data_IF_822174973489
#
_entry.id   IF_822174973489
#
_cell.length_a   1.000
_cell.length_b   1.000
_cell.length_c   1.000
_cell.angle_alpha   90.00
_cell.angle_beta   90.00
_cell.angle_gamma   90.00
#
_symmetry.space_group_name_H-M   'P 1'
#
loop_
_entity.id
_entity.type
_entity.pdbx_description
1 polymer ?
#
# COMPACT_ATOMS: atom_id res chain seq x y z
N UNK A 1 -6.84 -6.19 -2.40
CA UNK A 1 -5.54 -6.20 -2.62
C UNK A 1 -5.00 -7.12 -1.68
N UNK A 2 -4.11 -7.45 -1.24
CA UNK A 2 -3.03 -8.05 -0.33
C UNK A 2 -2.48 -6.89 0.12
N UNK A 3 -2.37 -6.18 1.43
CA UNK A 3 -1.53 -5.39 2.10
C UNK A 3 -0.48 -5.56 2.82
N UNK A 4 0.88 -5.49 3.35
CA UNK A 4 2.02 -5.51 4.30
C UNK A 4 2.22 -4.42 4.38
N UNK A 5 1.41 -4.30 6.02
CA UNK A 5 1.63 -2.69 7.08
C UNK A 5 3.29 -2.35 7.03
N UNK A 6 3.83 -1.07 6.64
CA UNK A 6 4.65 -1.02 7.33
C UNK A 6 5.81 -1.34 7.71
N UNK A 7 5.21 -1.41 9.53
CA UNK A 7 5.69 -2.35 10.34
C UNK A 7 6.62 -3.79 10.12
N UNK A 8 5.55 -4.64 9.14
CA UNK A 8 5.81 -5.98 8.71
C UNK A 8 4.73 -6.70 9.54
N UNK A 9 3.92 -6.22 10.74
CA UNK A 9 3.15 -6.80 11.31
C UNK A 9 1.88 -7.11 11.28
N UNK A 10 1.72 -6.88 10.14
CA UNK A 10 0.55 -6.73 9.57
C UNK A 10 -0.23 -7.30 8.27
N UNK A 11 -0.83 -7.96 7.82
CA UNK A 11 -1.08 -8.69 6.67
C UNK A 11 -2.67 -8.38 6.24
N UNK A 12 -2.85 -7.78 5.39
CA UNK A 12 -4.39 -7.52 5.14
C UNK A 12 -4.89 -8.28 3.77
N UNK A 13 -5.89 -8.43 3.36
CA UNK A 13 -6.62 -8.72 2.76
C UNK A 13 -7.74 -7.20 2.79
N UNK A 14 -7.80 -5.74 1.94
CA UNK A 14 -9.07 -5.12 1.68
C UNK A 14 -8.84 -4.41 1.06
N UNK A 15 -10.30 -3.67 0.67
CA UNK A 15 -10.80 -3.09 -0.49
C UNK A 15 -11.16 -1.48 -0.18
N UNK A 16 -11.26 -1.30 1.21
CA UNK A 16 -11.17 -0.37 1.72
C UNK A 16 -10.11 0.13 2.38
N UNK A 17 -9.39 2.01 1.77
CA UNK A 17 -8.27 2.58 1.99
C UNK A 17 -8.69 3.62 2.32
N UNK A 18 -8.00 4.39 3.46
CA UNK A 18 -8.17 5.84 3.79
C UNK A 18 -6.87 6.23 4.05
N UNK A 19 -7.01 8.03 4.28
CA UNK A 19 -6.11 8.56 5.06
C UNK A 19 -6.77 9.21 6.10
N UNK A 20 -6.04 8.95 7.31
CA UNK A 20 -6.49 10.09 8.55
C UNK A 20 -5.47 10.35 8.82
N UNK A 21 -5.44 12.83 9.32
CA UNK A 21 -4.51 13.02 9.58
C UNK A 21 -4.82 12.84 11.46
N UNK A 22 -3.75 12.50 11.72
CA UNK A 22 -3.12 12.36 13.13
C UNK A 22 -1.56 13.03 13.59
N UNK A 23 -2.45 15.03 14.41
CA UNK A 23 -0.71 15.39 14.69
C UNK A 23 -0.57 15.69 13.62
N UNK A 24 0.49 15.63 13.30
CA UNK A 24 1.46 16.31 12.15
C UNK A 24 1.83 15.19 11.06
N UNK A 25 0.92 14.09 11.18
CA UNK A 25 1.31 12.58 10.03
C UNK A 25 0.13 12.65 9.69
N UNK A 26 0.40 11.84 8.60
CA UNK A 26 -0.57 11.00 7.87
C UNK A 26 -0.31 9.48 7.77
N UNK A 27 -2.32 9.19 7.98
CA UNK A 27 -1.94 7.46 8.51
C UNK A 27 -2.55 7.00 7.41
N UNK A 28 -1.74 5.97 7.08
CA UNK A 28 -3.33 5.25 5.92
C UNK A 28 -3.56 4.02 6.53
N UNK A 29 -4.67 3.51 6.55
CA UNK A 29 -5.31 2.99 7.55
C UNK A 29 -6.42 2.43 6.28
N UNK A 30 -6.69 0.84 6.95
CA UNK A 30 -7.71 0.07 6.33
C UNK A 30 -8.88 -0.41 7.53
N UNK A 31 -10.07 0.04 7.84
CA UNK A 31 -11.17 -0.05 8.70
C UNK A 31 -9.96 0.58 10.16
N UNK A 32 -9.74 -0.44 11.31
CA UNK A 32 -9.05 0.41 12.20
C UNK A 32 -7.37 -0.26 12.41
N UNK A 33 -7.59 -0.62 11.03
CA UNK A 33 -5.70 -1.07 11.18
C UNK A 33 -4.40 0.22 10.77
N UNK A 34 -3.79 0.89 11.37
CA UNK A 34 -2.93 1.28 10.51
C UNK A 34 -1.69 0.43 9.62
N UNK A 35 -1.80 1.08 8.17
CA UNK A 35 -0.63 0.44 7.35
C UNK A 35 0.69 1.15 7.78
N UNK A 36 0.39 2.74 7.39
CA UNK A 36 1.53 3.36 7.30
C UNK A 36 1.32 4.89 7.74
N UNK A 37 2.34 5.21 7.97
CA UNK A 37 2.56 6.98 8.56
C UNK A 37 3.47 7.31 7.49
N UNK A 38 3.05 8.62 6.98
CA UNK A 38 3.90 10.02 6.30
C UNK A 38 4.02 11.06 6.97
N UNK A 39 4.81 11.96 6.43
CA UNK A 39 4.93 12.90 7.37
C UNK A 39 4.31 14.01 6.51
N UNK A 40 3.70 13.66 5.27
CA UNK A 40 3.21 14.69 4.58
C UNK A 40 1.85 13.90 4.11
N UNK A 41 0.98 15.00 3.51
CA UNK A 41 -0.37 14.52 2.84
C UNK A 41 0.04 13.53 1.66
N UNK A 42 0.90 14.81 0.52
CA UNK A 42 1.55 14.29 -0.69
C UNK A 42 1.70 13.12 -0.40
N UNK A 43 2.55 12.58 0.64
CA UNK A 43 3.36 11.15 0.15
C UNK A 43 2.60 10.39 0.88
N UNK A 44 1.25 10.57 1.68
CA UNK A 44 0.65 9.17 1.92
C UNK A 44 -0.78 9.55 0.19
N UNK A 45 -0.82 10.42 0.01
CA UNK A 45 -1.94 10.07 -1.53
C UNK A 45 -0.61 9.96 -2.52
N UNK A 46 0.37 10.00 -2.83
CA UNK A 46 1.37 9.45 -3.70
C UNK A 46 0.85 7.58 -3.71
N UNK A 47 1.34 7.66 -2.40
CA UNK A 47 1.08 5.91 -1.85
C UNK A 47 -0.56 5.32 -2.37
N UNK A 48 -1.25 6.14 -1.64
CA UNK A 48 -2.98 5.88 -2.26
C UNK A 48 -2.93 5.37 -3.94
N UNK A 49 -2.52 6.52 -4.70
CA UNK A 49 -2.54 6.19 -5.73
C UNK A 49 -1.44 5.20 -6.29
N UNK A 50 -0.75 5.08 -5.89
CA UNK A 50 -0.14 3.65 -6.33
C UNK A 50 -0.82 2.20 -6.05
N UNK A 51 -1.23 2.51 -5.15
CA UNK A 51 -1.98 1.11 -4.43
C UNK A 51 -3.20 1.06 -5.41
N UNK A 52 -3.98 2.56 -5.59
CA UNK A 52 -5.34 2.44 -6.50
C UNK A 52 -4.38 1.91 -8.19
N UNK A 53 -3.46 2.25 -9.04
CA UNK A 53 -2.93 1.86 -10.13
C UNK A 53 -2.78 0.54 -9.83
N UNK A 54 -2.45 -0.32 -8.91
CA UNK A 54 -1.83 -2.02 -8.68
C UNK A 54 -3.34 -2.15 -8.91
N UNK A 55 -4.03 -1.65 -8.18
CA UNK A 55 -5.80 -2.46 -8.43
C UNK A 55 -6.18 -2.17 -9.63
N UNK A 56 -6.59 -1.36 -10.40
CA UNK A 56 -6.67 -0.74 -12.23
C UNK A 56 -6.00 -1.55 -12.90
N UNK A 57 -4.95 -2.05 -12.39
CA UNK A 57 -3.94 -2.72 -13.65
C UNK A 57 -2.91 -1.89 -14.67
N UNK A 58 -3.35 -0.85 -14.05
CA UNK A 58 -2.74 0.32 -15.07
C UNK A 58 -1.05 -0.08 -15.00
N UNK A 59 -0.69 -0.62 -16.25
CA UNK A 59 0.94 -0.58 -16.08
C UNK A 59 1.60 0.95 -16.99
N UNK A 60 2.17 1.26 -15.49
CA UNK A 60 3.72 1.95 -16.16
C UNK A 60 4.41 0.78 -16.16
N UNK A 61 5.36 0.18 -16.74
CA UNK A 61 6.29 -0.39 -16.94
C UNK A 61 7.30 0.81 -16.61
N UNK A 62 8.04 0.67 -15.42
CA UNK A 62 9.70 1.27 -15.25
C UNK A 62 9.65 0.89 -13.87
N UNK A 63 10.55 -0.59 -13.69
CA UNK A 63 10.89 -0.44 -12.71
C UNK A 63 11.30 -0.77 -11.30
N UNK A 64 9.66 -1.22 -11.06
CA UNK A 64 9.85 -2.19 -9.70
C UNK A 64 8.68 -3.47 -9.63
N UNK A 65 9.65 -4.39 -8.53
CA UNK A 65 8.98 -5.92 -8.88
C UNK A 65 7.92 -5.86 -7.93
N UNK A 66 6.66 -5.80 -8.80
CA UNK A 66 5.25 -5.82 -8.09
C UNK A 66 5.07 -7.01 -9.38
N UNK A 67 4.83 -8.20 -8.36
CA UNK A 67 4.92 -9.49 -8.70
C UNK A 67 3.32 -9.34 -8.82
N UNK A 68 2.90 -9.45 -10.29
CA UNK A 68 1.57 -9.48 -10.81
C UNK A 68 1.00 -10.66 -10.12
N UNK A 69 -0.85 -10.59 -10.26
CA UNK A 69 -1.56 -11.88 -10.36
C UNK A 69 -1.39 -11.98 -12.47
N UNK A 70 -0.52 -12.96 -12.41
CA UNK A 70 -0.52 -13.87 -13.61
C UNK A 70 -0.99 -15.00 -13.48
N UNK A 71 -1.88 -15.11 -13.79
CA UNK A 71 -2.26 -16.42 -14.26
C UNK A 71 -1.35 -17.64 -14.73
N UNK A 72 -0.14 -18.24 -14.18
CA UNK A 72 0.41 -18.60 -14.69
C UNK A 72 -0.04 -20.32 -14.36
N UNK A 73 -0.33 -20.89 -15.08
CA UNK A 73 -0.98 -22.65 -14.68
C UNK A 73 -2.05 -22.67 -13.58
N UNK A 74 -3.05 -22.21 -13.42
CA UNK A 74 -4.28 -22.33 -12.32
C UNK A 74 -3.91 -21.86 -11.31
N UNK A 75 -2.72 -21.21 -11.01
CA UNK A 75 -2.63 -20.79 -9.60
C UNK A 75 -2.88 -19.25 -9.70
N UNK A 76 -4.05 -19.06 -8.74
CA UNK A 76 -4.24 -17.66 -8.46
C UNK A 76 -3.17 -16.80 -7.45
N UNK A 77 -2.28 -16.47 -8.09
CA UNK A 77 -1.32 -15.46 -7.30
C UNK A 77 -2.29 -14.15 -7.24
N UNK A 78 -1.73 -14.15 -6.05
CA UNK A 78 -2.83 -12.72 -5.44
C UNK A 78 -1.14 -11.75 -5.17
N UNK A 79 -1.25 -10.17 -5.96
CA UNK A 79 -0.02 -9.44 -5.37
C UNK A 79 -0.37 -8.86 -4.21
N UNK A 80 1.34 -8.74 -3.03
CA UNK A 80 1.11 -8.26 -2.17
C UNK A 80 1.90 -6.84 -1.97
N UNK A 81 1.17 -5.84 -1.88
CA UNK A 81 1.37 -4.07 -2.23
C UNK A 81 2.12 -4.49 -0.57
N UNK A 82 3.70 -4.14 -0.49
CA UNK A 82 4.38 -3.49 0.89
C UNK A 82 4.33 -2.02 0.92
N UNK A 83 4.08 -1.34 2.08
CA UNK A 83 3.37 -0.24 2.17
C UNK A 83 5.23 0.30 2.73
N UNK A 84 5.60 1.50 1.79
CA UNK A 84 6.96 2.11 1.62
C UNK A 84 7.12 2.68 2.55
N UNK A 85 8.37 2.51 3.06
CA UNK A 85 8.58 3.75 4.41
C UNK A 85 8.80 4.85 4.23
N UNK A 86 8.28 5.82 4.97
CA UNK A 86 8.63 7.29 5.19
C UNK A 86 10.10 7.22 6.13
N UNK A 87 11.51 8.29 5.86
CA UNK A 87 12.88 7.84 6.01
C UNK A 87 12.78 9.32 7.71
N UNK A 88 11.66 10.00 6.88
CA UNK A 88 10.94 11.10 7.69
C UNK A 88 10.20 10.78 8.93
N UNK A 89 9.85 9.88 9.05
CA UNK A 89 8.75 9.02 10.20
C UNK A 89 9.75 7.70 10.90
N UNK A 90 10.33 8.54 12.23
CA UNK A 90 10.65 7.42 13.25
C UNK A 90 9.29 6.05 13.54
N UNK A 91 9.24 5.11 13.21
CA UNK A 91 8.55 3.86 12.65
C UNK A 91 8.78 2.99 14.32
#
# INVERSE_FOLDING_TARGET
MWIRSQNKGSLINTNEIGILKLGNMYCILSGKLILGMYSSKEKALGVLDEIQGCITGSIFTNNYEIVRDCKIAGTEFHGVYTMPKDDEVEV
#
